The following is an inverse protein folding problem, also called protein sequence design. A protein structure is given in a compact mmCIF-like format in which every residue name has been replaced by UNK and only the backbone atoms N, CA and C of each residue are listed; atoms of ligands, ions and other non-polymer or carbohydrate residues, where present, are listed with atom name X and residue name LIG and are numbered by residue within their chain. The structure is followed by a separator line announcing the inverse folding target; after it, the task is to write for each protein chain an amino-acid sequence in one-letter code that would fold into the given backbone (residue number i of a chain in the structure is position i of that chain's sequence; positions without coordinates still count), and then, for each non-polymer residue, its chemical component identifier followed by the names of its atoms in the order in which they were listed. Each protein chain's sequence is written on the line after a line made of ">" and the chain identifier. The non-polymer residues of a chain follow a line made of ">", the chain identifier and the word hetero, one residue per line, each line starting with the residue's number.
data_IF_025909827995
#
_entry.id   IF_025909827995
#
_cell.length_a   1.000
_cell.length_b   1.000
_cell.length_c   1.000
_cell.angle_alpha   90.00
_cell.angle_beta   90.00
_cell.angle_gamma   90.00
#
_symmetry.space_group_name_H-M   'P 1'
#
loop_
_entity.id
_entity.type
_entity.pdbx_description
1 polymer ?
#
# COMPACT_ATOMS: atom_id res chain seq x y z
N UNK A 1 -20.99 -38.70 -37.86
CA UNK A 1 -19.73 -39.21 -37.89
C UNK A 1 -18.97 -37.48 -37.99
N UNK A 2 -18.17 -37.46 -36.68
CA UNK A 2 -17.60 -35.85 -36.42
C UNK A 2 -16.54 -36.07 -35.51
N UNK A 3 -15.73 -36.44 -35.67
CA UNK A 3 -14.32 -37.28 -34.84
C UNK A 3 -13.41 -35.85 -34.17
N UNK A 4 -13.90 -35.30 -32.80
CA UNK A 4 -12.94 -34.68 -31.57
C UNK A 4 -11.66 -35.31 -31.37
N UNK A 5 -10.55 -34.89 -32.18
CA UNK A 5 -9.43 -34.95 -31.82
C UNK A 5 -8.94 -34.37 -30.54
N UNK A 6 -7.92 -35.13 -29.47
CA UNK A 6 -7.33 -34.31 -28.87
C UNK A 6 -6.38 -33.11 -28.94
N UNK A 7 -6.50 -31.91 -28.50
CA UNK A 7 -5.33 -31.26 -28.95
C UNK A 7 -4.13 -30.93 -28.06
N UNK A 8 -2.89 -31.14 -28.19
CA UNK A 8 -1.87 -31.60 -27.75
C UNK A 8 -1.75 -29.84 -26.76
N UNK A 9 -1.40 -29.99 -25.35
CA UNK A 9 -0.07 -28.86 -24.65
C UNK A 9 0.38 -27.39 -25.26
N UNK A 10 0.26 -26.52 -25.89
CA UNK A 10 1.64 -26.03 -26.35
C UNK A 10 2.26 -25.64 -25.25
N UNK A 11 3.94 -25.57 -25.23
CA UNK A 11 4.96 -25.39 -24.02
C UNK A 11 5.06 -24.02 -24.45
N UNK A 12 4.53 -23.19 -23.71
CA UNK A 12 5.31 -21.85 -23.31
C UNK A 12 5.74 -22.16 -21.71
N UNK A 13 6.88 -22.20 -21.68
CA UNK A 13 7.83 -21.97 -20.66
C UNK A 13 9.25 -21.03 -20.92
N UNK A 14 9.00 -20.58 -21.96
CA UNK A 14 10.64 -19.22 -21.97
C UNK A 14 10.49 -18.18 -21.78
N UNK A 15 9.16 -17.67 -20.86
CA UNK A 15 9.28 -16.62 -20.41
C UNK A 15 9.82 -16.29 -18.91
N UNK A 16 9.56 -17.39 -18.09
CA UNK A 16 10.10 -17.18 -16.57
C UNK A 16 11.62 -17.56 -16.10
N UNK A 17 11.91 -17.60 -17.23
CA UNK A 17 13.38 -17.65 -16.78
C UNK A 17 14.37 -16.97 -16.83
N UNK A 18 14.12 -15.89 -18.43
CA UNK A 18 14.54 -14.92 -18.03
C UNK A 18 14.63 -13.88 -17.39
N UNK A 19 13.01 -13.71 -16.26
CA UNK A 19 13.18 -12.83 -15.10
C UNK A 19 13.91 -12.91 -14.17
N UNK A 20 13.64 -14.39 -13.93
CA UNK A 20 14.85 -14.84 -13.03
C UNK A 20 16.72 -14.73 -12.99
N UNK A 21 17.12 -14.50 -14.01
CA UNK A 21 18.35 -14.13 -14.99
C UNK A 21 18.18 -13.08 -14.29
N UNK A 22 17.63 -12.43 -15.32
CA UNK A 22 18.19 -10.47 -14.84
C UNK A 22 18.20 -9.74 -13.04
N UNK A 23 16.98 -10.85 -12.40
CA UNK A 23 17.00 -10.03 -10.96
C UNK A 23 18.18 -10.71 -10.22
N UNK A 24 18.59 -11.73 -10.76
CA UNK A 24 20.15 -12.56 -10.22
C UNK A 24 21.37 -11.94 -10.61
N UNK A 25 21.35 -11.17 -11.86
CA UNK A 25 22.45 -10.66 -12.24
C UNK A 25 22.16 -9.01 -11.73
N UNK A 26 21.36 -8.66 -10.92
CA UNK A 26 21.29 -7.08 -10.84
C UNK A 26 21.49 -7.23 -9.18
N UNK A 27 21.20 -8.28 -8.51
CA UNK A 27 21.30 -8.42 -7.06
C UNK A 27 22.93 -8.50 -7.07
N UNK A 28 23.43 -9.47 -7.80
CA UNK A 28 24.99 -9.63 -7.81
C UNK A 28 25.84 -8.20 -8.33
N UNK A 29 25.33 -7.64 -8.66
CA UNK A 29 25.61 -6.26 -9.06
C UNK A 29 25.86 -5.29 -7.83
N UNK A 30 24.63 -5.22 -7.14
CA UNK A 30 24.07 -4.06 -6.09
C UNK A 30 25.11 -4.93 -4.90
N UNK A 31 25.62 -5.95 -4.70
CA UNK A 31 26.47 -6.27 -3.58
C UNK A 31 27.70 -5.83 -3.72
N UNK A 32 28.16 -6.11 -5.49
CA UNK A 32 29.42 -5.93 -5.51
C UNK A 32 29.84 -4.27 -5.85
N UNK A 33 28.46 -3.21 -5.79
CA UNK A 33 28.50 -2.01 -6.22
C UNK A 33 28.43 -1.04 -4.61
N UNK A 34 28.50 -1.72 -3.33
CA UNK A 34 28.30 -1.46 -2.06
C UNK A 34 27.79 -2.37 -0.90
N UNK A 35 28.60 -2.85 0.06
CA UNK A 35 28.29 -3.45 1.00
C UNK A 35 27.43 -2.37 2.25
N UNK A 36 26.68 -1.44 2.07
CA UNK A 36 26.15 -0.72 2.56
C UNK A 36 24.83 -0.86 2.79
N UNK A 37 24.60 0.30 3.51
CA UNK A 37 22.68 -0.07 4.27
C UNK A 37 22.10 0.75 2.72
N UNK A 38 22.25 0.74 2.41
CA UNK A 38 21.85 1.56 0.78
C UNK A 38 21.78 0.43 -0.45
N UNK A 39 22.67 -0.22 -0.42
CA UNK A 39 22.76 -1.54 -1.16
C UNK A 39 21.61 -2.73 -0.84
N UNK A 40 21.26 -2.82 0.42
CA UNK A 40 20.28 -4.02 1.22
C UNK A 40 19.21 -3.36 1.18
N UNK A 41 18.92 -2.10 1.25
CA UNK A 41 18.15 -1.42 0.98
C UNK A 41 17.25 -1.58 -0.61
N UNK A 42 18.15 -0.82 -1.84
CA UNK A 42 18.08 -1.27 -3.20
C UNK A 42 17.76 -2.94 -3.04
N UNK A 43 18.16 -3.60 -2.78
CA UNK A 43 18.20 -5.56 -2.96
C UNK A 43 16.22 -5.62 -2.43
N UNK A 44 16.38 -5.45 -1.39
CA UNK A 44 15.06 -5.66 -0.54
C UNK A 44 13.93 -4.92 -1.39
N UNK A 45 14.09 -3.70 -2.26
CA UNK A 45 13.33 -3.25 -2.73
C UNK A 45 13.01 -3.77 -4.07
N UNK A 46 13.88 -4.40 -4.96
CA UNK A 46 13.69 -5.08 -6.25
C UNK A 46 13.01 -6.04 -5.63
N UNK A 47 13.35 -7.32 -4.77
CA UNK A 47 12.78 -8.71 -4.68
C UNK A 47 11.33 -7.91 -4.00
N UNK A 48 11.25 -7.18 -3.07
CA UNK A 48 9.25 -6.57 -2.57
C UNK A 48 8.91 -6.06 -4.16
N UNK A 49 9.47 -5.23 -5.23
CA UNK A 49 8.75 -4.97 -6.52
C UNK A 49 8.11 -6.13 -7.24
N UNK A 50 9.23 -7.19 -7.62
CA UNK A 50 8.93 -8.65 -8.06
C UNK A 50 7.84 -9.13 -7.13
N UNK A 51 8.09 -9.38 -6.38
CA UNK A 51 6.52 -10.23 -5.38
C UNK A 51 5.40 -8.97 -5.67
N UNK A 52 5.28 -8.26 -5.90
CA UNK A 52 4.12 -7.27 -5.50
C UNK A 52 3.64 -7.94 -7.36
N UNK A 53 4.28 -7.38 -8.03
CA UNK A 53 3.92 -7.56 -9.20
C UNK A 53 3.49 -9.17 -9.58
N UNK A 54 3.86 -10.25 -8.81
CA UNK A 54 3.75 -11.74 -9.17
C UNK A 54 2.12 -11.52 -8.82
N UNK A 55 1.89 -11.47 -7.42
CA UNK A 55 0.83 -11.07 -6.74
C UNK A 55 -0.10 -10.32 -7.47
N UNK A 56 -0.14 -8.95 -8.00
CA UNK A 56 -1.07 -8.30 -8.75
C UNK A 56 -1.46 -9.10 -10.29
N UNK A 57 -0.51 -10.30 -10.68
CA UNK A 57 -0.71 -11.09 -12.10
C UNK A 57 -1.62 -12.03 -11.10
N UNK A 58 -1.16 -12.76 -10.38
CA UNK A 58 -2.21 -14.01 -9.93
C UNK A 58 -3.76 -13.45 -9.30
N UNK A 59 -3.57 -11.82 -8.96
CA UNK A 59 -4.98 -11.24 -8.82
C UNK A 59 -5.78 -11.05 -10.09
N UNK A 60 -5.06 -10.30 -11.05
CA UNK A 60 -5.25 -10.11 -12.32
C UNK A 60 -6.08 -11.67 -13.35
N UNK A 61 -5.33 -12.81 -12.87
CA UNK A 61 -5.93 -13.99 -13.56
C UNK A 61 -6.65 -15.09 -12.63
N UNK A 62 -7.20 -14.36 -11.57
CA UNK A 62 -8.30 -14.65 -10.95
C UNK A 62 -7.92 -15.85 -10.00
N UNK A 63 -6.42 -16.23 -9.62
CA UNK A 63 -6.33 -17.24 -9.30
C UNK A 63 -6.19 -16.64 -7.32
N UNK A 64 -6.17 -15.36 -7.15
CA UNK A 64 -5.99 -14.97 -5.80
C UNK A 64 -7.06 -13.78 -5.95
N UNK A 65 -7.85 -13.13 -4.89
CA UNK A 65 -9.13 -12.60 -4.42
C UNK A 65 -8.11 -10.77 -4.29
N UNK A 66 -8.83 -10.03 -4.90
CA UNK A 66 -8.53 -8.64 -5.13
C UNK A 66 -7.96 -8.40 -3.21
N UNK A 67 -6.86 -7.16 -2.44
CA UNK A 67 -5.82 -7.27 -2.02
C UNK A 67 -7.24 -6.27 -0.98
N UNK A 68 -7.97 -5.61 -0.95
CA UNK A 68 -9.53 -5.00 -0.09
C UNK A 68 -9.90 -6.05 0.00
N UNK A 69 -10.52 -6.91 -0.35
CA UNK A 69 -11.27 -8.20 -0.13
C UNK A 69 -10.78 -9.49 0.45
N UNK A 70 -9.50 -9.03 0.77
CA UNK A 70 -8.11 -10.23 1.40
C UNK A 70 -8.06 -9.54 2.19
N UNK A 71 -9.35 -8.77 3.24
CA UNK A 71 -8.78 -8.50 5.10
C UNK A 71 -9.00 -10.08 5.81
N UNK A 72 -7.76 -10.83 5.49
CA UNK A 72 -7.55 -12.24 6.30
C UNK A 72 -7.69 -11.66 7.51
N UNK A 73 -8.72 -11.83 8.28
CA UNK A 73 -8.47 -12.33 9.33
C UNK A 73 -7.22 -13.29 10.63
N UNK A 74 -7.04 -14.03 9.38
CA UNK A 74 -6.11 -15.46 10.29
C UNK A 74 -4.69 -14.93 10.13
N UNK A 75 -3.70 -14.62 11.23
CA UNK A 75 -1.97 -14.34 10.72
C UNK A 75 -1.50 -15.38 9.69
N UNK A 76 -0.61 -15.14 8.74
CA UNK A 76 0.02 -15.81 8.46
C UNK A 76 0.92 -16.98 8.94
N UNK A 77 1.00 -18.04 8.68
CA UNK A 77 1.74 -19.54 9.40
C UNK A 77 2.84 -18.57 9.43
N UNK A 78 3.99 -19.00 10.55
CA UNK A 78 5.40 -18.27 11.19
C UNK A 78 4.92 -16.60 11.41
N UNK A 79 4.01 -16.28 11.72
CA UNK A 79 4.16 -14.72 11.95
C UNK A 79 4.38 -14.43 13.72
N UNK A 80 5.99 -13.81 13.54
CA UNK A 80 6.49 -13.49 14.71
C UNK A 80 5.63 -12.02 15.62
N UNK A 81 5.88 -12.05 16.72
CA UNK A 81 5.44 -11.21 17.52
C UNK A 81 5.03 -9.96 17.02
N UNK A 82 6.32 -9.41 16.56
CA UNK A 82 6.66 -8.06 16.06
C UNK A 82 5.61 -7.33 14.64
N UNK A 83 5.56 -8.50 14.41
CA UNK A 83 4.76 -8.87 13.13
C UNK A 83 3.12 -8.48 13.06
N UNK A 84 2.95 -9.74 14.14
CA UNK A 84 1.21 -9.37 14.64
C UNK A 84 0.93 -7.92 15.50
N UNK A 85 1.96 -7.23 16.04
CA UNK A 85 1.80 -6.22 16.71
C UNK A 85 1.41 -5.11 15.71
N UNK A 86 2.58 -4.90 14.97
CA UNK A 86 2.49 -4.08 14.06
C UNK A 86 1.20 -3.91 12.94
N UNK A 87 0.46 -5.15 12.28
CA UNK A 87 -0.42 -5.89 11.57
C UNK A 87 -1.89 -5.06 12.09
N UNK A 88 -1.63 -4.83 13.97
CA UNK A 88 -3.01 -4.24 14.73
C UNK A 88 -2.75 -3.08 15.01
N UNK A 89 -0.89 -2.20 14.36
CA UNK A 89 -1.04 -0.75 15.17
C UNK A 89 -1.69 0.07 13.86
N UNK A 90 -2.93 0.58 14.42
CA UNK A 90 -3.58 1.91 13.84
C UNK A 90 -3.25 3.23 14.69
N UNK A 91 -2.00 4.17 14.31
CA UNK A 91 -1.94 4.79 15.32
C UNK A 91 -3.12 6.02 15.08
N UNK A 92 -3.70 6.77 16.19
CA UNK A 92 -4.49 7.18 16.35
C UNK A 92 -4.01 9.26 15.87
N UNK A 93 -4.76 10.11 15.18
CA UNK A 93 -4.47 11.08 15.25
C UNK A 93 -3.93 12.00 15.83
N UNK A 94 -2.63 13.11 15.85
CA UNK A 94 -1.89 13.68 16.95
C UNK A 94 -3.31 14.74 17.24
N UNK A 95 -3.65 14.51 18.63
CA UNK A 95 -4.62 15.46 19.42
C UNK A 95 -4.44 16.81 19.74
N UNK A 96 -3.20 17.25 20.65
CA UNK A 96 -2.67 18.31 20.40
C UNK A 96 -2.04 19.46 19.73
N UNK A 97 -1.89 20.14 19.78
CA UNK A 97 -1.19 21.24 18.72
C UNK A 97 0.45 21.16 18.64
N UNK A 98 0.98 20.74 19.70
CA UNK A 98 2.30 19.94 19.96
C UNK A 98 2.59 18.78 19.41
N UNK A 99 1.83 17.95 20.15
CA UNK A 99 1.49 16.74 18.63
C UNK A 99 1.47 16.50 17.76
N UNK A 100 0.90 18.05 16.94
CA UNK A 100 0.64 17.92 15.17
C UNK A 100 2.02 18.44 14.96
N UNK A 101 2.21 19.69 15.11
CA UNK A 101 3.53 20.22 14.86
C UNK A 101 4.83 19.24 15.05
N UNK A 102 4.90 18.02 16.04
CA UNK A 102 6.06 17.38 16.20
C UNK A 102 6.22 16.41 15.21
N UNK A 103 4.54 15.60 14.94
CA UNK A 103 4.63 14.97 13.89
C UNK A 103 4.73 15.25 12.22
N UNK A 104 4.21 16.10 12.10
CA UNK A 104 4.83 17.16 11.23
C UNK A 104 6.30 17.23 10.59
N UNK A 105 6.80 17.98 11.51
CA UNK A 105 8.49 17.96 11.38
C UNK A 105 9.37 16.68 11.72
N UNK A 106 8.78 15.84 12.30
CA UNK A 106 8.99 14.46 11.89
C UNK A 106 8.53 14.02 10.11
N UNK A 107 7.56 13.69 10.10
CA UNK A 107 6.91 13.25 8.41
C UNK A 107 7.72 14.55 7.57
N UNK A 108 8.69 15.48 7.67
CA UNK A 108 8.41 16.35 6.78
C UNK A 108 9.97 16.11 5.85
N UNK A 109 10.53 15.35 5.80
CA UNK A 109 10.97 14.64 5.01
C UNK A 109 10.63 14.05 3.96
N UNK A 110 9.61 13.13 4.17
CA UNK A 110 8.76 12.08 3.72
C UNK A 110 7.83 13.03 3.03
N UNK A 111 7.05 13.97 3.36
CA UNK A 111 6.05 15.03 2.58
C UNK A 111 6.99 15.57 1.86
N UNK A 112 8.29 15.89 1.85
CA UNK A 112 8.59 16.96 0.57
C UNK A 112 8.76 15.97 -0.71
N UNK A 113 8.75 14.82 -0.33
CA UNK A 113 9.12 13.50 -1.28
C UNK A 113 7.56 13.61 -1.88
N UNK A 114 6.64 13.52 -1.25
CA UNK A 114 5.44 13.42 -1.79
C UNK A 114 5.10 14.53 -2.31
N UNK A 115 5.08 15.79 -1.42
CA UNK A 115 4.90 16.95 -2.50
C UNK A 115 5.70 17.15 -3.73
N UNK A 116 6.75 16.67 -4.37
CA UNK A 116 7.59 16.58 -5.65
C UNK A 116 6.58 15.60 -6.43
N UNK A 117 6.73 13.98 -5.87
CA UNK A 117 5.73 13.40 -6.33
C UNK A 117 4.22 13.34 -6.88
N UNK A 118 3.77 14.30 -6.23
CA UNK A 118 2.53 14.85 -6.48
C UNK A 118 2.95 16.16 -7.86
N UNK A 119 3.54 17.05 -7.52
CA UNK A 119 3.69 17.67 -8.25
C UNK A 119 4.10 17.29 -9.90
N UNK A 120 4.25 16.07 -10.16
CA UNK A 120 4.44 14.96 -11.48
C UNK A 120 3.30 14.80 -11.87
N UNK A 121 2.43 14.70 -10.88
CA UNK A 121 1.19 13.92 -11.28
C UNK A 121 0.25 14.46 -12.01
N UNK A 122 -0.02 15.99 -11.68
CA UNK A 122 -0.62 17.01 -12.35
C UNK A 122 -2.31 16.86 -12.42
N UNK A 123 -2.11 15.77 -11.15
CA UNK A 123 -3.82 16.02 -10.28
C UNK A 123 -3.90 17.16 -10.07
N UNK A 124 -5.30 16.76 -9.46
CA UNK A 124 -6.28 17.90 -8.37
C UNK A 124 -5.68 18.12 -6.98
N UNK A 125 -5.19 19.05 -6.45
CA UNK A 125 -4.74 19.29 -5.03
C UNK A 125 -6.13 19.74 -4.03
N UNK A 126 -6.03 19.05 -2.93
CA UNK A 126 -6.98 19.26 -2.06
C UNK A 126 -6.49 18.88 -0.45
N UNK A 127 -6.93 19.74 0.25
CA UNK A 127 -6.80 19.34 1.77
C UNK A 127 -8.01 18.46 2.37
N UNK A 128 -7.54 16.99 2.96
CA UNK A 128 -8.79 16.55 3.22
C UNK A 128 -8.36 16.88 4.79
N UNK A 129 -9.16 17.45 5.46
CA UNK A 129 -9.15 18.11 6.59
C UNK A 129 -9.45 16.93 7.81
N UNK A 130 -10.41 16.12 7.48
CA UNK A 130 -10.99 15.26 8.36
C UNK A 130 -10.40 14.14 8.67
N UNK A 131 -8.86 13.50 7.48
CA UNK A 131 -8.21 12.82 7.39
C UNK A 131 -6.58 13.51 7.62
N UNK A 132 -6.65 14.72 7.35
CA UNK A 132 -5.74 15.34 7.68
C UNK A 132 -4.24 15.68 7.05
N UNK A 133 -4.87 14.79 5.78
CA UNK A 133 -3.66 15.04 4.35
C UNK A 133 -3.86 15.75 3.41
N UNK A 134 -2.85 15.75 2.49
CA UNK A 134 -3.21 16.42 1.23
C UNK A 134 -3.76 15.79 0.29
N UNK A 135 -4.45 16.01 -0.67
CA UNK A 135 -4.68 14.33 -1.67
C UNK A 135 -4.17 14.92 -2.81
N UNK A 136 -3.86 14.20 -3.78
CA UNK A 136 -4.00 14.85 -5.32
C UNK A 136 -3.82 13.20 -6.11
N UNK A 137 -5.40 14.15 -6.85
CA UNK A 137 -6.11 12.73 -7.65
C UNK A 137 -6.50 13.41 -8.87
N UNK A 138 -6.55 12.20 -9.89
CA UNK A 138 -6.87 12.00 -11.36
C UNK A 138 -5.91 12.48 -11.81
N UNK A 139 -4.39 12.34 -11.86
CA UNK A 139 -3.23 12.50 -13.09
C UNK A 139 -3.23 11.48 -13.19
N UNK A 140 -2.74 11.37 -14.39
CA UNK A 140 -2.25 10.22 -15.30
C UNK A 140 -0.50 10.10 -15.91
N UNK A 141 0.21 10.83 -15.36
CA UNK A 141 1.57 10.90 -15.14
C UNK A 141 2.56 10.86 -13.94
N UNK A 142 3.86 10.94 -14.00
CA UNK A 142 4.84 10.42 -13.00
C UNK A 142 4.16 10.00 -12.19
N UNK A 143 4.05 9.79 -11.17
CA UNK A 143 4.04 8.79 -9.44
C UNK A 143 3.00 8.29 -9.91
N UNK A 144 1.68 9.01 -10.67
CA UNK A 144 0.08 8.21 -10.65
C UNK A 144 0.24 7.22 -11.71
N UNK A 145 1.08 7.52 -12.80
CA UNK A 145 1.11 6.72 -13.82
C UNK A 145 2.47 4.90 -13.54
N UNK A 146 3.20 5.51 -12.39
CA UNK A 146 4.02 4.54 -11.90
C UNK A 146 3.06 3.66 -10.43
N UNK A 147 2.09 4.02 -10.25
CA UNK A 147 1.11 3.45 -8.89
C UNK A 147 0.29 2.91 -9.93
N UNK A 148 -0.35 3.00 -11.26
CA UNK A 148 -1.31 2.28 -12.16
C UNK A 148 -0.29 0.97 -12.85
N UNK A 149 1.09 1.12 -13.13
CA UNK A 149 2.34 0.49 -13.29
C UNK A 149 1.69 -1.18 -11.83
N UNK A 150 1.97 -0.31 -10.57
CA UNK A 150 2.42 -1.37 -9.83
C UNK A 150 0.73 -1.91 -9.49
N UNK A 151 0.20 -2.07 -10.01
CA UNK A 151 -1.30 -2.29 -9.47
C UNK A 151 -1.88 -1.39 -8.41
N UNK A 152 -1.51 -0.19 -7.81
CA UNK A 152 -1.99 0.66 -6.71
C UNK A 152 -2.93 1.38 -6.91
N UNK A 153 -4.22 1.92 -6.61
CA UNK A 153 -4.93 3.32 -7.19
C UNK A 153 -4.69 4.72 -5.94
N UNK A 154 -3.60 4.31 -5.33
CA UNK A 154 -3.18 5.26 -4.06
C UNK A 154 -1.93 4.50 -3.66
N UNK A 155 -1.10 6.01 -2.81
CA UNK A 155 0.10 6.01 -2.10
C UNK A 155 0.01 7.08 -0.84
N UNK A 156 0.30 6.90 0.33
CA UNK A 156 0.59 7.83 1.02
C UNK A 156 2.27 7.85 1.22
N UNK A 157 2.58 9.38 0.60
CA UNK A 157 4.19 9.74 1.27
C UNK A 157 4.28 10.88 1.53
N UNK A 158 4.75 10.49 3.11
CA UNK A 158 4.53 11.27 4.15
C UNK A 158 3.04 12.01 4.89
N UNK A 159 3.03 13.43 4.28
CA UNK A 159 1.96 13.61 4.58
C UNK A 159 0.66 14.07 3.02
N UNK A 160 0.91 13.20 1.79
CA UNK A 160 0.87 13.57 0.89
C UNK A 160 0.49 12.15 0.22
N UNK A 161 -0.93 12.12 0.04
CA UNK A 161 -2.08 11.02 -0.71
C UNK A 161 -1.92 11.21 -2.22
N UNK A 162 -1.19 10.53 -2.77
CA UNK A 162 -0.95 10.52 -4.28
C UNK A 162 -2.29 9.19 -4.81
N UNK A 163 -3.21 9.83 -5.90
CA UNK A 163 -4.26 8.85 -6.02
C UNK A 163 -4.45 8.53 -7.63
N UNK A 164 -3.94 7.59 -8.47
CA UNK A 164 -4.40 7.51 -9.67
C UNK A 164 -5.55 7.61 -10.22
N UNK A 165 -6.69 7.71 -9.53
CA UNK A 165 -8.47 7.62 -9.77
C UNK A 165 -8.92 9.40 -9.48
N UNK A 166 -9.35 9.85 -10.11
CA UNK A 166 -10.06 11.50 -9.82
C UNK A 166 -10.61 10.75 -8.90
N UNK A 167 -11.75 10.02 -8.47
CA UNK A 167 -12.60 10.33 -7.26
C UNK A 167 -12.14 9.25 -6.68
N UNK A 168 -10.99 8.86 -6.06
CA UNK A 168 -10.93 8.06 -4.96
C UNK A 168 -11.74 7.94 -4.04
N UNK A 169 -11.94 6.22 -3.28
CA UNK A 169 -13.24 5.96 -2.68
C UNK A 169 -12.99 5.98 -1.19
N UNK A 170 -13.66 6.61 -0.41
CA UNK A 170 -13.67 6.92 1.19
C UNK A 170 -13.03 5.68 1.67
N UNK A 171 -13.27 4.21 1.22
CA UNK A 171 -12.25 3.27 1.61
C UNK A 171 -10.66 3.12 1.35
N UNK A 172 -10.48 3.59 -0.11
CA UNK A 172 -8.87 4.07 -0.19
C UNK A 172 -8.62 5.23 0.83
N UNK A 173 -9.08 6.26 0.69
CA UNK A 173 -8.41 7.67 1.17
C UNK A 173 -8.61 7.17 3.34
N UNK A 174 -9.58 6.52 3.90
CA UNK A 174 -8.91 6.17 5.11
C UNK A 174 -8.31 4.91 5.38
N UNK A 175 -8.21 3.91 4.09
CA UNK A 175 -6.30 3.21 4.54
C UNK A 175 -5.42 4.42 3.90
N UNK A 176 -5.01 5.20 3.13
CA UNK A 176 -3.90 5.77 3.18
C UNK A 176 -3.35 6.76 4.20
N UNK A 177 -4.76 7.50 4.54
CA UNK A 177 -4.73 8.35 5.98
C UNK A 177 -4.25 7.20 6.95
N UNK A 178 -4.11 6.49 7.29
CA UNK A 178 -3.11 5.27 8.01
C UNK A 178 -2.02 5.41 8.09
N UNK A 179 -1.76 5.37 6.40
CA UNK A 179 -0.30 4.72 6.23
C UNK A 179 0.45 6.43 6.39
N UNK A 180 -0.35 7.84 6.30
CA UNK A 180 0.47 9.22 6.67
C UNK A 180 0.26 9.01 8.10
N UNK A 181 -0.55 8.38 9.12
CA UNK A 181 -0.49 8.05 10.29
C UNK A 181 0.76 7.72 10.90
N UNK A 182 1.23 6.33 10.22
CA UNK A 182 2.49 5.04 10.45
C UNK A 182 3.47 6.32 10.09
N UNK A 183 3.49 7.33 9.12
CA UNK A 183 4.84 8.16 8.83
C UNK A 183 4.61 9.04 9.40
N UNK A 184 3.85 9.67 10.10
CA UNK A 184 3.84 10.54 11.41
C UNK A 184 4.42 10.39 12.95
N UNK A 185 4.55 8.78 12.70
CA UNK A 185 5.49 8.02 14.12
C UNK A 185 6.84 7.57 14.02
N UNK A 186 7.11 6.94 12.48
CA UNK A 186 8.15 6.29 12.06
C UNK A 186 9.22 6.94 11.36
N UNK A 187 8.52 8.73 11.04
CA UNK A 187 9.33 9.41 10.15
C UNK A 187 10.11 8.43 9.10
N UNK A 188 11.02 8.94 8.88
CA UNK A 188 12.15 8.20 7.44
C UNK A 188 12.39 6.88 7.59
N UNK A 189 12.07 6.35 9.21
CA UNK A 189 12.04 4.85 9.08
C UNK A 189 11.08 4.01 8.99
N UNK A 190 10.07 4.59 8.44
CA UNK A 190 9.00 4.06 7.75
C UNK A 190 9.61 2.96 6.23
N UNK A 191 10.81 3.26 5.59
CA UNK A 191 10.94 3.66 4.75
C UNK A 191 12.14 2.07 4.65
N UNK A 192 12.98 2.23 5.86
CA UNK A 192 13.70 0.86 6.05
C UNK A 192 12.32 -0.45 6.30
N UNK A 193 11.66 0.02 7.34
CA UNK A 193 10.84 -0.81 7.79
C UNK A 193 9.49 -1.78 6.42
N UNK A 194 9.55 -0.74 6.18
CA UNK A 194 8.10 -0.69 4.85
C UNK A 194 8.78 -2.07 3.64
N UNK A 195 10.37 -1.67 3.36
CA UNK A 195 11.03 -2.28 2.25
C UNK A 195 11.38 -3.67 3.01
N UNK A 196 11.67 -3.95 4.04
CA UNK A 196 12.20 -4.79 4.05
C UNK A 196 11.11 -5.90 4.71
N UNK A 197 9.80 -5.24 5.40
CA UNK A 197 8.79 -6.49 5.10
C UNK A 197 7.76 -6.96 3.79
N UNK A 198 7.89 -5.62 2.86
CA UNK A 198 7.60 -6.11 1.22
C UNK A 198 8.46 -7.01 1.25
N UNK A 199 9.90 -7.03 1.17
CA UNK A 199 10.42 -7.76 0.54
C UNK A 199 10.09 -9.24 0.94
N UNK A 200 10.10 -9.63 1.89
CA UNK A 200 9.73 -10.96 3.24
C UNK A 200 8.74 -11.24 3.09
N UNK A 201 7.63 -10.42 3.01
CA UNK A 201 5.80 -11.24 2.96
C UNK A 201 5.09 -10.71 1.86
N UNK A 202 5.65 -10.09 0.75
CA UNK A 202 4.76 -9.24 -0.17
C UNK A 202 3.80 -8.39 0.79
N UNK A 203 2.89 -7.87 -0.45
CA UNK A 203 2.11 -6.70 -0.35
C UNK A 203 0.85 -7.02 0.27
N UNK A 204 0.21 -8.69 -0.04
CA UNK A 204 -1.10 -8.91 0.79
C UNK A 204 -0.60 -9.04 2.32
N UNK A 205 0.31 -9.57 2.75
CA UNK A 205 0.52 -9.92 4.01
C UNK A 205 1.44 -9.34 5.11
N UNK A 206 1.68 -7.47 4.31
CA UNK A 206 2.69 -6.74 5.05
C UNK A 206 1.72 -6.36 6.00
N UNK A 207 2.96 -6.43 7.57
CA UNK A 207 1.92 -6.00 8.37
C UNK A 207 1.24 -4.91 8.50
N UNK A 208 1.76 -3.49 7.61
CA UNK A 208 1.55 -2.14 8.07
C UNK A 208 0.39 -2.04 7.10
N UNK A 209 0.12 -2.47 5.85
CA UNK A 209 -0.87 -2.92 5.20
C UNK A 209 -2.25 -3.53 5.80
N UNK A 210 -2.17 -4.20 6.63
CA UNK A 210 -2.94 -5.13 7.06
C UNK A 210 -3.52 -4.16 8.15
N UNK A 211 -2.86 -3.59 8.85
CA UNK A 211 -3.23 -2.33 9.94
C UNK A 211 -3.54 -0.79 9.50
N UNK A 212 -3.55 -0.72 8.00
CA UNK A 212 -4.07 0.30 7.53
C UNK A 212 -5.17 -0.30 6.90
N UNK A 213 -5.41 -1.84 6.24
CA UNK A 213 -7.08 -2.26 5.53
C UNK A 213 -8.17 -2.39 7.23
N UNK A 214 -6.93 -2.31 8.00
CA UNK A 214 -7.84 -2.75 9.64
C UNK A 214 -8.42 -1.43 9.88
N UNK A 215 -7.54 -0.22 9.67
CA UNK A 215 -7.66 1.08 10.14
C UNK A 215 -9.12 1.70 9.16
N UNK A 216 -9.10 1.39 8.18
CA UNK A 216 -10.08 1.61 6.66
C UNK A 216 -11.35 0.84 7.28
N UNK A 217 -11.06 -0.01 7.63
CA UNK A 217 -12.40 -0.64 8.13
C UNK A 217 -13.52 -0.52 9.60
N UNK A 218 -12.34 0.21 10.56
CA UNK A 218 -12.85 1.06 11.80
C UNK A 218 -13.31 1.88 11.31
N UNK A 219 -12.61 2.90 10.15
CA UNK A 219 -13.02 4.37 9.92
C UNK A 219 -14.73 3.75 9.35
N UNK A 220 -14.81 3.11 7.88
CA UNK A 220 -15.78 3.09 7.59
C UNK A 220 -16.83 2.40 7.85
N UNK A 221 -17.04 1.84 9.22
CA UNK A 221 -18.35 0.97 10.25
C UNK A 221 -18.45 2.33 10.88
N UNK A 222 -17.67 3.49 11.41
CA UNK A 222 -17.62 4.56 12.27
C UNK A 222 -18.81 5.06 11.53
N UNK A 223 -18.59 5.63 9.94
CA UNK A 223 -19.54 6.69 9.43
C UNK A 223 -20.69 5.84 8.92
N UNK A 224 -20.55 4.69 8.93
CA UNK A 224 -22.30 4.05 8.56
C UNK A 224 -22.64 3.94 9.80
N UNK A 225 -22.10 3.61 10.88
CA UNK A 225 -23.16 3.74 12.19
C UNK A 225 -23.30 5.17 12.55
N UNK A 226 -23.03 5.68 12.70
CA UNK A 226 -23.16 7.45 12.51
C UNK A 226 -24.44 7.84 11.65
N UNK A 227 -24.50 6.95 10.67
CA UNK A 227 -25.79 7.57 9.14
C UNK A 227 -27.17 6.66 9.55
N UNK A 228 -27.14 5.67 10.80
CA UNK A 228 -28.46 4.99 11.36
C UNK A 228 -28.58 5.97 11.71
N UNK A 229 -30.50 6.47 11.37
CA UNK A 229 -31.03 7.25 12.51
C UNK A 229 -31.67 6.48 13.10
N UNK A 230 -31.79 7.30 14.38
CA UNK A 230 -31.95 6.43 15.63
C UNK A 230 -33.57 6.56 15.50
N UNK A 231 -33.89 5.45 14.58
CA UNK A 231 -35.60 5.16 13.96
C UNK A 231 -36.15 4.32 15.07
N UNK A 232 -35.50 3.95 15.96
CA UNK A 232 -36.47 3.17 16.85
C UNK A 232 -36.79 3.82 18.42
N UNK A 233 -37.09 5.02 18.87
CA UNK A 233 -37.52 5.67 19.42
C UNK A 233 -39.17 6.37 19.93
N UNK A 234 -38.78 6.52 18.60
CA UNK A 234 -40.54 7.19 17.97
C UNK A 234 -41.86 6.31 17.70
N UNK A 235 -41.82 4.97 18.00
CA UNK A 235 -42.81 4.26 17.67
C UNK A 235 -43.17 3.23 19.17
N UNK A 236 -42.99 4.12 19.85
CA UNK A 236 -43.20 3.30 20.92
C UNK A 236 -43.84 4.47 22.04
N UNK A 237 -44.84 5.05 21.73
CA UNK A 237 -45.98 5.51 22.44
C UNK A 237 -47.23 5.93 21.74
#
# INVERSE_FOLDING_TARGET
>A
MAGFGPRSPSRRTTGRDATALTVRAAVGRLERAGAGLGGALAVLLVIGLVRQRREQDRIRTGLDPPVFAATRTVPPAGEGPLSRRLASWVPPPPRTAVGRLAAAVWAAPATLVGVAAGATTKGDWRRDRALRCWVVAGGDRGAARLQGWLGSDGNAIGQVVISAVAAPSPALLAHEAVHVRQVERLGVLIVPLYTWFWARRGYRDHPLERAARLGAARSLRRHVGDREPAVTAAEAT
#
